data_IF_387384017322
#
_entry.id   IF_387384017322
#
_cell.length_a   1.000
_cell.length_b   1.000
_cell.length_c   1.000
_cell.angle_alpha   90.00
_cell.angle_beta   90.00
_cell.angle_gamma   90.00
#
_symmetry.space_group_name_H-M   'P 1'
#
loop_
_entity.id
_entity.type
_entity.pdbx_description
1 polymer ?
#
# COMPACT_ATOMS: atom_id res chain seq x y z
N UNK A 1 -10.52 -7.98 15.28
CA UNK A 1 -9.77 -6.73 15.56
C UNK A 1 -8.67 -6.41 16.54
N UNK A 2 -8.30 -6.50 17.09
CA UNK A 2 -6.87 -7.52 18.41
C UNK A 2 -5.79 -7.36 17.56
N UNK A 3 -5.42 -8.57 16.82
CA UNK A 3 -4.46 -9.19 16.36
C UNK A 3 -4.24 -7.72 14.90
N UNK A 4 -5.33 -7.20 14.35
CA UNK A 4 -4.79 -6.15 13.34
C UNK A 4 -4.42 -4.91 13.73
N UNK A 5 -5.01 -4.61 15.35
CA UNK A 5 -4.44 -3.96 15.83
C UNK A 5 -2.69 -4.06 16.37
N UNK A 6 -2.43 -5.22 16.82
CA UNK A 6 -0.91 -5.86 17.36
C UNK A 6 -0.23 -6.01 16.19
N UNK A 7 -0.98 -6.44 14.93
CA UNK A 7 0.10 -5.68 13.62
C UNK A 7 0.30 -4.30 12.93
N UNK A 8 -0.19 -3.80 13.20
CA UNK A 8 -0.28 -2.01 13.36
C UNK A 8 0.50 -1.72 14.21
N UNK A 9 0.86 -2.02 15.76
CA UNK A 9 1.78 -1.77 16.78
C UNK A 9 2.94 -2.54 16.16
N UNK A 10 3.40 -3.94 15.59
CA UNK A 10 4.19 -4.36 15.18
C UNK A 10 4.97 -3.98 14.09
N UNK A 11 4.31 -3.02 12.99
CA UNK A 11 4.56 -2.37 11.66
C UNK A 11 5.30 -1.25 12.50
N UNK A 12 4.39 -0.43 13.78
CA UNK A 12 5.41 0.79 13.60
C UNK A 12 6.52 0.85 14.83
N UNK A 13 6.74 -0.60 15.44
CA UNK A 13 7.68 -0.59 16.41
C UNK A 13 8.67 -0.94 15.19
N UNK A 14 8.82 -1.83 14.51
CA UNK A 14 9.75 -2.35 13.53
C UNK A 14 10.26 -1.27 12.53
N UNK A 15 9.51 0.07 12.53
CA UNK A 15 9.87 1.25 11.67
C UNK A 15 11.33 1.54 11.71
N UNK A 16 11.61 1.91 13.18
CA UNK A 16 12.66 2.70 13.45
C UNK A 16 14.01 1.55 13.61
N UNK A 17 13.55 0.34 14.26
CA UNK A 17 14.54 -0.95 13.83
C UNK A 17 15.22 -0.63 12.47
N UNK A 18 14.19 -1.02 11.46
CA UNK A 18 14.58 -1.03 9.93
C UNK A 18 15.19 -0.11 9.43
N UNK A 19 14.70 1.57 9.81
CA UNK A 19 15.40 2.41 9.35
C UNK A 19 16.74 2.91 10.05
N UNK A 20 17.23 2.33 11.04
CA UNK A 20 18.26 2.38 11.66
C UNK A 20 19.23 1.84 11.45
N UNK A 21 19.12 0.35 10.13
CA UNK A 21 20.13 -0.93 10.33
C UNK A 21 20.57 -0.56 8.89
N UNK A 22 21.79 -0.47 8.40
CA UNK A 22 21.90 -0.62 7.13
C UNK A 22 22.15 -1.76 6.09
N UNK A 23 21.77 -1.60 5.07
CA UNK A 23 21.58 -2.73 4.35
C UNK A 23 22.84 -3.04 3.48
N UNK A 24 23.30 -3.84 3.11
CA UNK A 24 24.01 -4.38 2.32
C UNK A 24 23.92 -4.40 0.97
N UNK A 25 23.92 -4.13 -0.61
CA UNK A 25 24.14 -3.90 -1.87
C UNK A 25 22.94 -3.04 -2.31
N UNK A 26 22.49 -3.86 -3.41
CA UNK A 26 21.76 -2.45 -4.20
C UNK A 26 20.11 -2.80 -3.55
N UNK A 27 19.84 -1.61 -3.70
CA UNK A 27 18.36 -1.31 -3.24
C UNK A 27 17.35 -2.06 -3.85
N UNK A 28 16.27 -2.98 -3.18
CA UNK A 28 15.40 -3.36 -4.32
C UNK A 28 14.52 -2.77 -4.61
N UNK A 29 13.43 -2.25 -5.88
CA UNK A 29 12.80 -1.62 -5.79
C UNK A 29 11.40 -1.67 -5.25
N UNK A 30 10.76 -0.82 -4.88
CA UNK A 30 9.25 -0.92 -3.83
C UNK A 30 8.59 -1.80 -4.44
N UNK A 31 8.19 -2.09 -5.93
CA UNK A 31 7.43 -3.15 -6.03
C UNK A 31 7.39 -4.38 -5.92
N UNK A 32 8.69 -4.55 -6.23
CA UNK A 32 9.72 -5.96 -6.42
C UNK A 32 10.09 -6.38 -4.50
N UNK A 33 9.93 -5.59 -3.56
CA UNK A 33 10.08 -5.86 -2.35
C UNK A 33 9.02 -6.25 -1.44
N UNK A 34 7.75 -5.05 -1.92
CA UNK A 34 6.50 -5.58 -1.45
C UNK A 34 5.92 -7.17 -2.13
N UNK A 35 5.85 -7.80 -3.38
CA UNK A 35 5.87 -8.89 -3.62
C UNK A 35 6.60 -10.06 -2.75
N UNK A 36 7.04 -9.60 -1.73
CA UNK A 36 8.05 -10.21 -1.03
C UNK A 36 7.38 -10.68 0.15
N UNK A 37 6.07 -10.08 0.18
CA UNK A 37 5.13 -9.67 1.79
C UNK A 37 4.15 -10.82 1.40
N UNK A 38 3.88 -11.47 0.24
CA UNK A 38 2.67 -12.75 -0.03
C UNK A 38 2.92 -13.88 0.62
N UNK A 39 4.14 -14.80 0.16
CA UNK A 39 4.78 -15.83 0.65
C UNK A 39 5.25 -15.81 2.40
N UNK A 40 5.22 -14.19 2.71
CA UNK A 40 5.85 -14.61 3.66
C UNK A 40 4.28 -14.28 4.96
N UNK A 41 2.92 -14.20 4.23
CA UNK A 41 2.50 -14.21 4.92
C UNK A 41 2.14 -14.93 6.48
N UNK A 42 2.21 -15.59 6.15
CA UNK A 42 1.95 -17.02 7.64
C UNK A 42 2.82 -16.28 8.49
N UNK A 43 4.21 -16.52 8.20
CA UNK A 43 4.94 -16.09 9.19
C UNK A 43 4.88 -14.70 10.13
N UNK A 44 4.65 -13.75 9.31
CA UNK A 44 3.73 -12.35 9.60
C UNK A 44 2.97 -12.87 10.60
N UNK A 45 1.81 -13.67 10.09
CA UNK A 45 0.72 -13.66 11.08
C UNK A 45 0.98 -14.41 12.73
N UNK A 46 2.29 -15.55 12.70
CA UNK A 46 3.13 -16.18 13.54
C UNK A 46 3.72 -15.01 14.13
N UNK A 47 4.53 -13.21 13.87
CA UNK A 47 5.55 -13.53 14.52
C UNK A 47 4.22 -11.83 15.14
N UNK A 48 2.98 -11.35 14.28
CA UNK A 48 2.24 -10.82 14.93
C UNK A 48 1.15 -11.24 16.32
N UNK A 49 1.21 -12.60 16.49
CA UNK A 49 0.54 -12.84 17.62
C UNK A 49 1.25 -12.89 18.57
N UNK A 50 2.91 -13.44 18.33
CA UNK A 50 3.68 -13.19 19.60
C UNK A 50 4.50 -11.77 19.87
N UNK A 51 3.74 -10.76 18.79
CA UNK A 51 4.07 -9.17 19.29
C UNK A 51 3.23 -8.79 20.08
N UNK A 52 1.92 -9.02 19.98
CA UNK A 52 0.50 -9.12 20.35
C UNK A 52 0.53 -9.17 21.79
N UNK A 53 1.35 -10.92 21.96
CA UNK A 53 1.16 -11.30 23.56
C UNK A 53 -0.42 -11.28 23.94
N UNK A 54 -0.07 -11.09 25.63
CA UNK A 54 -1.44 -10.99 26.08
C UNK A 54 -1.63 -9.12 26.44
N UNK A 55 -0.99 -8.77 25.40
CA UNK A 55 -1.39 -7.25 25.86
C UNK A 55 -2.66 -7.12 25.64
N UNK A 56 -3.16 -6.45 26.97
CA UNK A 56 -4.59 -5.75 26.31
C UNK A 56 -4.39 -4.92 25.94
N UNK A 57 -6.05 -4.12 25.22
CA UNK A 57 -6.25 -2.64 24.50
C UNK A 57 -5.96 -1.83 25.13
N UNK A 58 -5.56 -1.63 26.02
CA UNK A 58 -5.07 0.00 26.95
C UNK A 58 -3.17 -0.06 26.68
N UNK A 59 -2.82 -1.76 26.84
CA UNK A 59 -0.89 -1.68 26.47
C UNK A 59 -1.15 -1.51 24.80
N UNK A 60 -2.04 -2.02 24.21
CA UNK A 60 -1.44 -1.92 22.64
C UNK A 60 -1.58 -0.29 22.53
N UNK A 61 -2.89 0.22 22.86
CA UNK A 61 -3.00 2.07 22.92
C UNK A 61 -1.65 2.40 23.10
N UNK A 62 -1.25 2.32 24.45
CA UNK A 62 0.24 2.99 24.91
C UNK A 62 1.09 2.69 23.92
N UNK A 63 1.05 1.70 23.49
CA UNK A 63 2.34 1.54 22.41
C UNK A 63 2.23 2.12 21.56
N UNK A 64 1.07 2.61 21.04
CA UNK A 64 0.74 3.20 18.93
C UNK A 64 0.79 4.37 19.78
N UNK A 65 0.79 5.28 20.72
CA UNK A 65 0.82 6.88 21.20
C UNK A 65 2.40 6.64 21.87
N UNK A 66 3.18 6.12 21.45
CA UNK A 66 4.53 6.13 22.48
C UNK A 66 5.64 6.97 21.19
N UNK A 67 6.64 7.44 20.81
CA UNK A 67 7.04 8.27 20.43
C UNK A 67 7.76 7.36 19.51
N UNK A 68 7.66 7.34 18.34
CA UNK A 68 8.57 6.49 17.34
C UNK A 68 9.64 7.31 17.22
N UNK A 69 10.99 6.93 17.50
CA UNK A 69 12.13 8.06 17.62
C UNK A 69 13.20 7.96 15.69
N UNK A 70 13.19 8.77 15.17
CA UNK A 70 13.57 9.35 13.87
C UNK A 70 15.27 8.72 13.99
N UNK A 71 15.79 7.68 12.88
CA UNK A 71 16.83 7.13 13.04
C UNK A 71 17.81 8.47 12.92
N UNK A 72 19.02 8.52 13.71
CA UNK A 72 19.96 9.65 12.91
C UNK A 72 20.78 9.43 11.74
N UNK A 73 20.86 10.52 11.27
CA UNK A 73 21.91 9.88 9.90
C UNK A 73 21.28 9.37 8.45
N UNK A 74 19.98 8.94 8.70
CA UNK A 74 19.10 8.85 7.26
C UNK A 74 18.56 9.56 6.37
N UNK A 75 19.30 9.30 5.84
CA UNK A 75 18.56 10.65 4.37
C UNK A 75 17.40 9.20 3.36
N UNK A 76 16.86 9.66 2.90
CA UNK A 76 15.39 9.11 1.30
C UNK A 76 16.57 8.30 1.15
N UNK A 77 17.69 8.36 0.42
CA UNK A 77 18.28 7.38 -0.36
C UNK A 77 19.26 6.57 0.11
N UNK A 78 19.09 6.28 1.43
CA UNK A 78 19.96 5.76 2.72
C UNK A 78 19.43 3.68 2.04
N UNK A 79 20.55 3.16 1.71
CA UNK A 79 19.89 1.77 1.76
C UNK A 79 19.76 1.51 3.14
N UNK A 80 18.57 0.87 3.67
CA UNK A 80 18.30 0.22 5.17
C UNK A 80 17.94 -1.18 4.92
N UNK A 81 18.29 -2.20 5.63
CA UNK A 81 18.14 -3.93 5.91
C UNK A 81 16.92 -4.16 6.33
N UNK A 82 16.01 -3.83 5.21
CA UNK A 82 14.33 -4.01 5.70
C UNK A 82 14.44 -5.40 5.52
N UNK A 83 13.22 -6.31 6.10
CA UNK A 83 12.74 -7.67 7.06
C UNK A 83 12.78 -8.29 5.15
N UNK A 84 12.41 -7.46 4.24
CA UNK A 84 12.26 -8.44 2.90
C UNK A 84 13.91 -8.08 1.66
N UNK A 85 14.73 -7.69 2.36
CA UNK A 85 15.82 -7.23 1.86
C UNK A 85 16.47 -5.84 1.59
N UNK A 86 17.14 -5.33 0.95
CA UNK A 86 17.56 -4.10 1.24
C UNK A 86 16.93 -3.08 0.69
N UNK A 87 16.57 -1.58 0.71
CA UNK A 87 15.42 -0.91 0.25
C UNK A 87 15.63 0.43 0.66
N UNK A 88 15.71 1.52 -0.14
CA UNK A 88 15.66 2.71 0.17
C UNK A 88 15.17 3.21 1.51
N UNK A 89 15.33 3.80 2.43
CA UNK A 89 14.65 4.42 3.61
C UNK A 89 13.30 4.90 3.03
N UNK A 90 13.21 6.28 2.36
CA UNK A 90 12.07 6.12 1.40
C UNK A 90 10.92 5.33 1.23
N UNK A 91 11.35 4.54 0.40
CA UNK A 91 10.62 3.80 -0.25
C UNK A 91 10.16 2.69 1.12
N UNK A 92 11.26 2.12 2.02
CA UNK A 92 10.56 1.67 3.27
C UNK A 92 9.58 2.45 4.17
N UNK A 93 9.89 3.48 4.03
CA UNK A 93 8.81 4.58 4.95
C UNK A 93 7.37 4.48 3.93
N UNK A 94 7.44 4.84 2.88
CA UNK A 94 6.79 4.33 1.75
C UNK A 94 5.33 3.23 1.95
N UNK A 95 5.97 2.00 2.24
CA UNK A 95 6.03 0.41 2.39
C UNK A 95 5.07 0.60 3.44
N UNK A 96 5.47 1.21 4.71
CA UNK A 96 4.87 1.13 6.10
C UNK A 96 3.42 2.19 6.15
N UNK A 97 3.54 3.04 5.54
CA UNK A 97 2.14 4.32 5.13
C UNK A 97 1.13 3.38 4.75
N UNK A 98 1.88 2.92 3.26
CA UNK A 98 0.65 2.04 2.64
C UNK A 98 0.26 0.64 3.77
N UNK A 99 1.05 0.46 4.47
CA UNK A 99 0.67 -1.14 5.37
C UNK A 99 0.11 -0.23 6.35
N UNK A 100 -0.03 1.01 6.92
CA UNK A 100 -0.64 1.41 7.95
C UNK A 100 -2.43 2.12 7.57
N UNK A 101 -2.37 2.19 6.35
CA UNK A 101 -3.37 3.28 5.48
C UNK A 101 -4.61 1.83 5.03
N UNK A 102 -4.24 1.01 4.91
CA UNK A 102 -4.81 -0.56 4.00
C UNK A 102 -5.23 -1.19 5.86
N UNK A 103 -4.98 -1.20 6.78
CA UNK A 103 -5.42 -1.59 8.05
C UNK A 103 -6.24 -0.63 8.70
N UNK A 104 -5.70 0.59 8.66
CA UNK A 104 -6.83 1.68 8.78
C UNK A 104 -8.31 1.31 8.14
N UNK A 105 -8.20 1.03 7.55
CA UNK A 105 -9.32 0.66 5.95
C UNK A 105 -10.29 -0.56 6.74
N UNK A 106 -9.09 -1.74 7.17
CA UNK A 106 -9.59 -2.71 7.59
C UNK A 106 -10.27 -2.86 8.61
N UNK A 107 -10.00 -2.03 9.81
CA UNK A 107 -10.15 -1.80 11.12
C UNK A 107 -11.62 -0.99 10.96
N UNK A 108 -11.62 0.08 10.06
CA UNK A 108 -13.26 0.65 9.90
C UNK A 108 -14.33 -0.55 8.98
N UNK A 109 -13.69 -1.10 8.24
CA UNK A 109 -14.58 -1.87 7.99
C UNK A 109 -15.47 -3.38 8.56
N UNK A 110 -14.44 -3.03 9.99
CA UNK A 110 -14.36 -4.35 10.84
C UNK A 110 -15.49 -4.04 12.09
N UNK A 111 -15.93 -2.76 12.32
CA UNK A 111 -16.36 -1.90 13.21
C UNK A 111 -17.38 -1.02 12.36
N UNK A 112 -17.98 -1.70 11.67
CA UNK A 112 -19.34 -1.05 10.81
C UNK A 112 -20.48 0.19 11.48
N UNK A 113 -20.27 -0.25 13.01
CA UNK A 113 -21.38 0.52 14.24
C UNK A 113 -20.73 1.51 14.61
N UNK A 114 -18.95 1.81 14.05
CA UNK A 114 -18.58 3.06 14.34
C UNK A 114 -18.08 3.95 13.76
N UNK A 115 -18.03 4.90 13.63
CA UNK A 115 -18.13 6.02 12.88
C UNK A 115 -16.89 6.40 11.65
N UNK A 116 -16.65 6.48 10.66
CA UNK A 116 -15.22 6.45 10.66
C UNK A 116 -14.10 7.60 10.62
N UNK A 117 -13.27 6.49 10.92
CA UNK A 117 -12.24 7.43 10.96
C UNK A 117 -11.38 8.03 10.10
N UNK A 118 -11.31 9.32 9.73
CA UNK A 118 -11.02 9.67 8.24
C UNK A 118 -9.30 9.11 8.33
N UNK A 119 -8.59 9.20 7.01
CA UNK A 119 -7.68 8.69 6.50
C UNK A 119 -7.30 10.10 6.63
N UNK A 120 -5.85 10.21 7.16
CA UNK A 120 -4.92 10.96 6.87
C UNK A 120 -4.72 11.77 5.04
N UNK A 121 -5.06 12.70 5.00
CA UNK A 121 -4.80 12.68 3.18
C UNK A 121 -3.26 12.72 2.92
N UNK A 122 -2.06 13.20 3.09
CA UNK A 122 -0.96 12.93 3.03
C UNK A 122 -0.70 11.60 3.16
N UNK A 123 -1.01 10.46 3.99
CA UNK A 123 -0.84 9.12 4.08
C UNK A 123 -1.66 8.69 2.74
N UNK A 124 -2.72 8.86 2.81
CA UNK A 124 -3.49 8.42 1.76
C UNK A 124 -3.20 8.72 0.39
N UNK A 125 -2.44 9.61 0.04
CA UNK A 125 -1.48 9.86 -0.87
C UNK A 125 -0.57 9.56 -1.38
N UNK A 126 0.61 9.02 -0.42
CA UNK A 126 1.32 8.44 -0.43
C UNK A 126 1.08 6.94 -1.27
N UNK A 127 0.21 6.41 -0.11
CA UNK A 127 -0.49 4.75 -0.07
C UNK A 127 -0.60 4.64 -2.00
N UNK A 128 -1.46 5.73 -2.43
CA UNK A 128 -2.72 5.71 -3.48
C UNK A 128 -1.46 5.80 -4.68
N UNK A 129 -0.09 7.18 -4.75
CA UNK A 129 0.82 6.88 -5.86
C UNK A 129 1.81 5.92 -5.38
N UNK A 130 1.86 4.99 -4.67
CA UNK A 130 2.82 4.13 -4.26
C UNK A 130 1.89 2.61 -4.77
N UNK A 131 0.83 2.53 -4.93
CA UNK A 131 -0.16 1.32 -5.64
C UNK A 131 0.21 1.22 -6.95
N UNK A 132 0.19 2.96 -7.12
CA UNK A 132 -0.10 3.10 -8.93
C UNK A 132 1.36 3.06 -9.82
N UNK A 133 2.47 3.62 -8.97
CA UNK A 133 4.05 2.76 -9.46
C UNK A 133 3.58 1.61 -9.59
N UNK A 134 3.37 0.59 -8.61
CA UNK A 134 3.39 -0.47 -8.50
C UNK A 134 2.60 -1.29 -9.68
N UNK A 135 1.68 -0.74 -10.25
CA UNK A 135 0.91 -0.92 -11.48
C UNK A 135 1.39 -0.61 -12.56
N UNK A 136 2.45 0.62 -12.83
CA UNK A 136 3.12 0.71 -13.87
C UNK A 136 4.12 -0.33 -14.17
N UNK A 137 4.92 -0.67 -13.00
CA UNK A 137 5.86 -1.64 -12.95
C UNK A 137 5.54 -3.13 -13.30
N UNK A 138 4.84 -3.33 -12.83
CA UNK A 138 3.82 -4.76 -13.29
C UNK A 138 3.47 -4.74 -14.75
N UNK A 139 2.89 -3.54 -15.16
CA UNK A 139 1.94 -3.52 -16.67
C UNK A 139 2.66 -2.17 -17.03
N UNK A 140 3.74 -2.57 -17.74
CA UNK A 140 4.35 -1.13 -18.28
C UNK A 140 3.48 -1.41 -19.86
N UNK A 141 3.51 0.20 -20.03
CA UNK A 141 3.10 0.73 -20.90
C UNK A 141 2.08 2.04 -20.91
N UNK A 142 1.33 2.37 -22.02
CA UNK A 142 0.89 3.93 -22.56
C UNK A 142 -0.88 3.25 -23.29
N UNK A 143 -1.40 2.55 -23.08
CA UNK A 143 -2.64 2.36 -23.67
C UNK A 143 -3.60 2.48 -22.96
N UNK A 144 -3.45 2.46 -21.30
CA UNK A 144 -4.36 2.76 -20.74
C UNK A 144 -3.78 3.84 -19.40
N UNK A 145 -5.12 4.97 -19.24
CA UNK A 145 -4.88 5.78 -18.10
C UNK A 145 -5.66 5.63 -16.84
N UNK A 146 -4.83 5.40 -15.43
CA UNK A 146 -5.23 5.05 -14.33
C UNK A 146 -5.33 6.49 -13.96
N UNK A 147 -6.87 7.19 -13.10
CA UNK A 147 -6.36 7.95 -12.86
C UNK A 147 -7.27 7.88 -11.49
N UNK A 148 -7.17 8.56 -10.43
CA UNK A 148 -7.28 8.82 -8.56
C UNK A 148 -7.12 10.08 -8.34
N UNK A 149 -7.92 10.58 -8.74
CA UNK A 149 -7.97 11.84 -8.23
C UNK A 149 -8.44 12.00 -6.65
N UNK A 150 -7.59 13.44 -5.84
CA UNK A 150 -7.23 14.37 -6.74
C UNK A 150 -5.66 13.63 -6.57
N UNK A 151 -5.02 12.43 -6.59
CA UNK A 151 -3.51 12.16 -5.75
C UNK A 151 -2.71 11.99 -7.30
N UNK A 152 -3.18 10.75 -8.45
CA UNK A 152 -2.62 10.63 -9.67
C UNK A 152 -2.90 10.20 -10.28
N UNK A 153 -2.54 10.38 -11.54
CA UNK A 153 -2.80 9.93 -13.26
C UNK A 153 -1.57 9.22 -13.59
N UNK A 154 -1.22 8.25 -14.49
CA UNK A 154 -0.30 7.31 -14.56
C UNK A 154 -0.79 6.36 -15.84
N UNK A 155 0.23 6.26 -16.82
CA UNK A 155 -0.24 5.19 -18.49
C UNK A 155 0.62 3.99 -17.57
N UNK A 156 -0.21 3.03 -17.88
CA UNK A 156 -0.04 2.01 -17.48
C UNK A 156 -0.33 0.54 -19.25
N UNK A 157 -0.20 -0.37 -19.20
CA UNK A 157 -0.45 -1.73 -20.00
C UNK A 157 0.18 -1.65 -21.20
N UNK A 158 0.80 -2.29 -21.73
CA UNK A 158 1.11 -2.08 -23.50
C UNK A 158 0.10 -2.51 -24.26
N UNK A 159 0.55 -1.77 -24.98
CA UNK A 159 -0.15 -1.21 -26.23
C UNK A 159 0.18 -0.22 -27.10
N UNK A 160 -1.06 0.21 -28.07
CA UNK A 160 -1.21 1.53 -28.85
C UNK A 160 -0.74 2.59 -27.76
N UNK A 161 0.31 3.45 -28.07
CA UNK A 161 0.15 4.66 -27.29
C UNK A 161 -0.60 5.80 -28.10
N UNK A 162 -1.50 6.50 -27.39
CA UNK A 162 -1.83 7.52 -27.18
C UNK A 162 -1.33 8.96 -27.52
N UNK A 163 -0.93 9.71 -27.85
CA UNK A 163 -0.23 11.12 -28.45
C UNK A 163 -0.76 12.45 -28.34
N UNK A 164 -2.43 12.09 -28.90
CA UNK A 164 -2.31 13.39 -28.61
C UNK A 164 -4.32 13.20 -28.44
N UNK A 165 -5.05 14.13 -27.83
CA UNK A 165 -6.29 14.29 -27.29
C UNK A 165 -6.62 13.10 -25.92
N UNK A 166 -7.86 12.88 -26.00
CA UNK A 166 -8.13 12.61 -25.16
C UNK A 166 -7.54 10.63 -25.25
N UNK A 167 -7.15 10.06 -23.65
CA UNK A 167 -6.74 8.61 -23.92
C UNK A 167 -7.97 7.65 -24.13
N UNK A 168 -7.99 7.30 -25.34
CA UNK A 168 -8.92 6.44 -25.80
C UNK A 168 -9.35 4.82 -24.52
N UNK A 169 -8.55 4.48 -23.72
CA UNK A 169 -8.79 4.17 -22.40
C UNK A 169 -8.57 4.48 -21.40
N UNK A 170 -9.24 4.67 -20.44
CA UNK A 170 -9.68 5.52 -19.25
C UNK A 170 -10.16 5.01 -18.09
N UNK A 171 -9.41 4.07 -16.92
CA UNK A 171 -9.51 3.84 -15.78
C UNK A 171 -9.74 5.17 -14.45
N UNK A 172 -11.15 5.44 -14.02
CA UNK A 172 -11.25 6.31 -13.25
C UNK A 172 -12.01 6.15 -12.05
N UNK A 173 -10.84 6.21 -10.40
CA UNK A 173 -11.90 5.49 -9.45
C UNK A 173 -11.59 6.72 -8.16
N UNK A 174 -12.02 6.68 -6.94
CA UNK A 174 -11.93 7.79 -5.33
C UNK A 174 -10.75 6.74 -5.46
N UNK A 175 -9.89 6.83 -4.01
CA UNK A 175 -8.98 6.34 -3.45
C UNK A 175 -8.82 5.64 -2.46
N UNK A 176 -10.07 5.30 -1.99
CA UNK A 176 -10.01 4.08 -1.03
C UNK A 176 -10.33 2.78 -1.79
N UNK A 177 -11.46 3.14 -3.25
CA UNK A 177 -11.66 1.72 -4.03
C UNK A 177 -10.48 1.61 -4.57
N UNK A 178 -9.44 2.53 -5.22
CA UNK A 178 -8.28 2.48 -5.81
C UNK A 178 -7.35 1.09 -4.63
N UNK A 179 -7.12 1.72 -3.82
CA UNK A 179 -6.77 0.76 -2.79
C UNK A 179 -7.10 -0.34 -2.10
N UNK A 180 -8.33 -0.40 -1.88
CA UNK A 180 -8.71 -2.11 -2.40
C UNK A 180 -8.88 -2.61 -3.25
N UNK A 181 -8.82 -2.36 -4.20
CA UNK A 181 -8.82 -3.05 -5.75
C UNK A 181 -7.23 -3.68 -5.85
N UNK A 182 -6.34 -2.97 -5.74
CA UNK A 182 -4.52 -2.99 -5.70
C UNK A 182 -4.76 -3.69 -4.36
N UNK A 183 -5.39 -4.25 -3.04
CA UNK A 183 -4.94 -4.69 -2.28
C UNK A 183 -5.83 -6.42 -2.32
N UNK A 184 -6.31 -6.42 -3.13
CA UNK A 184 -7.29 -7.68 -2.76
C UNK A 184 -8.60 -7.75 -2.28
N UNK A 185 -9.21 -6.45 -1.53
CA UNK A 185 -10.36 -5.95 -0.89
C UNK A 185 -11.31 -5.78 -1.56
N UNK A 186 -11.61 -5.62 -3.06
CA UNK A 186 -12.44 -5.54 -4.22
C UNK A 186 -12.21 -6.25 -4.94
N UNK A 187 -13.25 -6.78 -5.80
CA UNK A 187 -13.09 -7.03 -6.73
C UNK A 187 -13.22 -6.06 -8.26
N UNK A 188 -12.55 -6.18 -9.07
CA UNK A 188 -12.85 -4.83 -10.18
C UNK A 188 -13.78 -4.96 -10.98
N UNK A 189 -14.35 -6.11 -11.36
CA UNK A 189 -15.97 -6.16 -11.92
C UNK A 189 -17.20 -5.95 -10.86
N UNK A 190 -17.08 -6.10 -9.68
CA UNK A 190 -17.98 -5.61 -8.59
C UNK A 190 -17.25 -4.17 -8.32
N UNK A 191 -16.98 -3.54 -8.35
CA UNK A 191 -16.48 -2.41 -8.37
C UNK A 191 -17.00 -1.29 -9.56
N UNK A 192 -16.69 -2.04 -10.67
CA UNK A 192 -17.67 -1.29 -11.75
C UNK A 192 -18.76 -1.41 -11.91
N UNK A 193 -19.43 -2.55 -11.39
CA UNK A 193 -21.25 -2.69 -11.27
C UNK A 193 -21.62 -1.66 -10.69
N UNK A 194 -20.76 -1.67 -9.20
CA UNK A 194 -21.11 -0.61 -8.07
C UNK A 194 -20.73 0.63 -8.56
N UNK A 195 -20.67 1.36 -9.02
CA UNK A 195 -20.34 2.84 -9.85
C UNK A 195 -18.92 3.32 -9.16
N UNK A 196 -18.28 2.68 -8.30
CA UNK A 196 -16.57 2.77 -7.70
C UNK A 196 -15.56 2.93 -8.64
N UNK A 197 -15.74 2.60 -10.09
CA UNK A 197 -14.47 2.53 -10.97
C UNK A 197 -15.79 2.88 -12.14
N UNK A 198 -15.12 4.03 -12.82
CA UNK A 198 -15.15 4.16 -13.95
C UNK A 198 -14.32 3.19 -15.59
N UNK A 199 -14.65 2.64 -16.02
CA UNK A 199 -13.84 2.51 -17.07
C UNK A 199 -14.53 2.46 -18.90
N UNK A 200 -13.86 3.10 -19.16
CA UNK A 200 -13.88 3.80 -20.39
C UNK A 200 -13.22 2.88 -21.86
N UNK A 201 -13.35 3.18 -22.98
CA UNK A 201 -12.53 2.05 -23.62
C UNK A 201 -12.36 0.42 -24.22
N UNK A 202 -11.76 -0.08 -24.92
CA UNK A 202 -11.96 -1.43 -25.07
C UNK A 202 -10.69 -1.99 -24.62
N UNK A 203 -9.80 -1.40 -23.56
CA UNK A 203 -9.14 -1.98 -23.05
C UNK A 203 -8.83 -1.28 -21.77
N UNK A 204 -9.90 -0.98 -21.07
CA UNK A 204 -9.94 0.04 -19.58
C UNK A 204 -10.10 -0.81 -18.65
N UNK A 205 -10.12 -2.99 -18.87
CA UNK A 205 -10.17 -3.81 -17.66
C UNK A 205 -8.55 -3.94 -17.18
N UNK A 206 -8.78 -3.72 -15.88
CA UNK A 206 -7.69 -3.89 -14.80
C UNK A 206 -7.93 -5.12 -14.25
N UNK A 207 -8.77 -5.88 -14.32
CA UNK A 207 -8.90 -7.09 -13.65
C UNK A 207 -7.67 -8.19 -13.70
N UNK A 208 -6.79 -8.21 -15.16
CA UNK A 208 -6.34 -9.42 -14.93
C UNK A 208 -4.68 -8.86 -14.60
N UNK A 209 -4.35 -7.34 -14.02
CA UNK A 209 -3.17 -7.19 -13.46
C UNK A 209 -3.50 -6.75 -11.67
N UNK A 210 -4.73 -7.26 -11.61
CA UNK A 210 -5.19 -6.72 -9.70
C UNK A 210 -5.38 -8.33 -9.09
N UNK A 211 -5.43 -8.20 -8.04
CA UNK A 211 -4.77 -7.21 -7.17
C UNK A 211 -2.75 -6.94 -7.26
N UNK A 212 -2.48 -6.35 -6.73
CA UNK A 212 -0.89 -5.85 -6.91
C UNK A 212 -0.31 -6.13 -5.80
N UNK A 213 -1.08 -6.58 -4.65
CA UNK A 213 -0.25 -7.22 -3.19
C UNK A 213 -1.40 -8.61 -2.52
N UNK A 214 -0.70 -9.51 -3.53
CA UNK A 214 -1.51 -10.75 -3.12
C UNK A 214 -0.27 -11.86 -3.17
#
# INVERSE_FOLDING_TARGET
>A
VRLLVGHVVRVRDGLATFLGTRGDGPALPAAEYVRAYAPAAADIAEQTVAATGEDGPAELIARLRAPVPAPAGVGDATVVAGPRGPITALDFARTRVLDLVVHCDDLVRSLPERDPVPLVRPALASAVRTVATMLTARAPGRSVELRVPPFVAVQAIEGPRHTRGTPPNVVETDPVTWLRLATGRAGFAEAVRAGGVRASGTRADLAPYLPLLS
#
